data_IF_360258249529
#
_entry.id   IF_360258249529
#
_cell.length_a   1.000
_cell.length_b   1.000
_cell.length_c   1.000
_cell.angle_alpha   90.00
_cell.angle_beta   90.00
_cell.angle_gamma   90.00
#
_symmetry.space_group_name_H-M   'P 1'
#
loop_
_entity.id
_entity.type
_entity.pdbx_description
1 polymer ?
#
# COMPACT_ATOMS: atom_id res chain seq x y z
N UNK A 1 -9.13 13.41 17.87
CA UNK A 1 -7.66 13.83 17.07
C UNK A 1 -7.76 14.62 15.65
N UNK A 2 -7.15 15.61 15.42
CA UNK A 2 -7.16 16.04 14.12
C UNK A 2 -6.93 15.47 13.20
N UNK A 3 -7.50 15.13 11.84
CA UNK A 3 -6.87 14.59 10.63
C UNK A 3 -5.78 14.62 10.17
N UNK A 4 -5.76 15.86 9.94
CA UNK A 4 -4.24 16.80 9.65
C UNK A 4 -2.84 15.98 10.32
N UNK A 5 -3.02 15.68 11.85
CA UNK A 5 -2.20 14.89 12.39
C UNK A 5 -2.05 13.51 12.14
N UNK A 6 -3.57 13.22 12.07
CA UNK A 6 -3.73 10.89 11.97
C UNK A 6 -3.04 11.38 10.40
N UNK A 7 -3.26 12.00 9.64
CA UNK A 7 -2.87 11.92 7.86
C UNK A 7 -1.59 12.54 7.67
N UNK A 8 -0.31 12.70 8.31
CA UNK A 8 0.92 13.93 7.98
C UNK A 8 1.67 12.90 7.42
N UNK A 9 1.67 11.39 7.17
CA UNK A 9 2.58 10.36 6.68
C UNK A 9 1.87 10.60 5.14
N UNK A 10 0.57 10.80 4.97
CA UNK A 10 -0.09 10.59 3.63
C UNK A 10 0.67 11.49 2.33
N UNK A 11 0.40 10.71 1.35
CA UNK A 11 1.18 11.85 0.00
C UNK A 11 0.74 12.52 -0.26
N UNK A 12 -0.23 13.39 0.01
CA UNK A 12 -1.07 14.87 -0.04
C UNK A 12 -1.43 15.34 1.25
N UNK A 13 -1.63 16.25 1.60
CA UNK A 13 -2.24 16.74 2.75
C UNK A 13 -3.97 16.60 2.49
N UNK A 14 -5.00 15.95 4.16
CA UNK A 14 -5.82 16.14 3.99
C UNK A 14 -6.85 17.52 3.64
N UNK A 15 -6.56 18.45 3.83
CA UNK A 15 -6.84 19.28 3.31
C UNK A 15 -7.55 19.49 1.54
N UNK A 16 -6.50 18.56 0.97
CA UNK A 16 -6.76 18.83 -0.62
C UNK A 16 -7.95 17.51 -0.60
N UNK A 17 -8.22 16.68 0.51
CA UNK A 17 -9.45 15.63 -0.02
C UNK A 17 -11.12 16.27 0.36
N UNK A 18 -12.01 16.41 -0.71
CA UNK A 18 -13.63 17.19 -0.15
C UNK A 18 -13.85 16.76 1.05
N UNK A 19 -14.44 17.37 2.14
CA UNK A 19 -14.75 17.31 3.34
C UNK A 19 -15.59 16.28 3.30
N UNK A 20 -16.54 16.30 2.16
CA UNK A 20 -17.31 14.88 2.13
C UNK A 20 -17.20 13.40 1.98
N UNK A 21 -16.02 13.24 1.88
CA UNK A 21 -15.23 11.97 1.34
C UNK A 21 -14.40 12.17 2.87
N UNK A 22 -14.09 12.91 4.05
CA UNK A 22 -13.59 12.73 5.46
C UNK A 22 -14.31 11.51 6.35
N UNK A 23 -15.57 11.23 6.40
CA UNK A 23 -16.41 10.03 6.37
C UNK A 23 -16.06 8.77 6.54
N UNK A 24 -15.10 8.42 5.13
CA UNK A 24 -14.34 7.06 4.41
C UNK A 24 -12.92 6.87 5.09
N UNK A 25 -12.56 8.10 6.26
CA UNK A 25 -10.94 8.10 6.55
C UNK A 25 -11.59 7.47 8.11
N UNK A 26 -10.45 6.28 8.46
CA UNK A 26 -10.85 5.84 9.40
C UNK A 26 -9.64 6.76 10.65
N UNK A 27 -10.41 6.78 11.98
CA UNK A 27 -10.09 7.76 13.33
C UNK A 27 -9.33 6.70 13.99
N UNK A 28 -8.65 5.73 14.31
CA UNK A 28 -8.26 4.83 14.57
C UNK A 28 -8.25 3.67 14.44
N UNK A 29 -6.54 2.92 14.66
CA UNK A 29 -6.38 1.74 14.41
C UNK A 29 -7.14 0.41 14.74
N UNK A 30 -8.32 0.95 15.42
CA UNK A 30 -9.40 -0.22 15.63
C UNK A 30 -10.77 0.07 15.05
N UNK A 31 -10.87 1.26 13.89
CA UNK A 31 -11.93 1.20 13.84
C UNK A 31 -12.16 0.93 12.65
N UNK A 32 -12.93 -0.16 12.78
CA UNK A 32 -13.90 -1.42 12.02
C UNK A 32 -14.71 -0.86 11.30
N UNK A 33 -15.41 0.10 11.85
CA UNK A 33 -16.75 0.37 11.29
C UNK A 33 -16.41 1.25 9.90
N UNK A 34 -15.66 2.14 9.69
CA UNK A 34 -14.87 2.98 8.56
C UNK A 34 -14.64 1.70 7.69
N UNK A 35 -13.84 1.01 8.03
CA UNK A 35 -13.35 -0.01 7.28
C UNK A 35 -14.20 -0.59 6.10
N UNK A 36 -15.47 -1.50 7.32
CA UNK A 36 -16.96 -1.78 6.31
C UNK A 36 -17.29 -0.90 5.56
N UNK A 37 -17.83 0.21 5.13
CA UNK A 37 -18.04 1.41 4.82
C UNK A 37 -17.21 1.23 3.40
N UNK A 38 -15.91 1.61 3.28
CA UNK A 38 -14.82 1.65 2.63
C UNK A 38 -14.78 -0.05 1.67
N UNK A 39 -15.07 -0.87 2.20
CA UNK A 39 -15.21 -2.56 1.21
C UNK A 39 -16.40 -2.54 0.36
N UNK A 40 -17.42 -1.33 0.65
CA UNK A 40 -18.58 -1.20 0.15
C UNK A 40 -18.35 -0.17 -1.54
N UNK A 41 -17.50 0.32 -1.59
CA UNK A 41 -17.07 1.26 -1.89
C UNK A 41 -16.73 0.76 -3.12
N UNK A 42 -16.69 1.49 -4.46
CA UNK A 42 -16.25 1.28 -5.95
C UNK A 42 -14.94 1.35 -6.27
N UNK A 43 -13.89 0.88 -6.45
CA UNK A 43 -12.65 1.46 -6.82
C UNK A 43 -12.29 3.10 -7.31
N UNK A 44 -13.24 3.34 -8.12
CA UNK A 44 -13.68 5.16 -8.58
C UNK A 44 -13.48 5.40 -7.43
N UNK A 45 -14.53 4.88 -6.20
CA UNK A 45 -15.04 6.19 -5.18
C UNK A 45 -13.90 6.22 -4.34
N UNK A 46 -13.43 5.02 -3.93
CA UNK A 46 -11.80 4.45 -3.29
C UNK A 46 -10.78 5.54 -3.71
N UNK A 47 -10.37 5.34 -5.22
CA UNK A 47 -9.33 6.28 -5.48
C UNK A 47 -9.00 7.45 -4.97
N UNK A 48 -9.22 8.63 -4.68
CA UNK A 48 -9.15 9.86 -4.20
C UNK A 48 -9.04 9.71 -2.47
N UNK A 49 -9.25 8.67 -2.02
CA UNK A 49 -8.62 7.87 -0.63
C UNK A 49 -7.40 7.08 -0.23
N UNK A 50 -6.97 6.77 -1.06
CA UNK A 50 -5.91 5.93 -1.40
C UNK A 50 -4.76 6.51 -0.74
N UNK A 51 -4.26 8.11 -0.82
CA UNK A 51 -3.04 8.36 -0.40
C UNK A 51 -3.12 8.58 1.05
N UNK A 52 -4.23 7.87 2.04
CA UNK A 52 -4.78 8.19 3.12
C UNK A 52 -4.66 7.00 3.47
N UNK A 53 -5.25 6.10 2.57
CA UNK A 53 -5.69 4.94 3.10
C UNK A 53 -4.78 3.31 2.99
N UNK A 54 -3.72 4.25 2.53
CA UNK A 54 -2.55 3.28 2.70
C UNK A 54 -1.48 3.29 3.97
N UNK A 55 -1.28 4.43 4.54
CA UNK A 55 -0.95 4.70 6.19
C UNK A 55 -1.36 3.63 6.79
N UNK A 56 -2.43 3.32 6.50
CA UNK A 56 -2.98 2.14 7.90
C UNK A 56 -2.41 0.60 7.45
N UNK A 57 -1.23 0.61 6.65
CA UNK A 57 -0.34 -0.42 6.55
C UNK A 57 1.26 -0.25 6.93
N UNK A 58 1.26 0.84 7.64
CA UNK A 58 2.57 0.92 8.40
C UNK A 58 2.59 0.34 9.38
N UNK A 59 1.82 -0.22 10.48
CA UNK A 59 2.75 -1.07 11.28
C UNK A 59 1.27 -2.27 11.18
N UNK A 60 1.30 -3.32 10.76
CA UNK A 60 0.80 -4.73 10.81
C UNK A 60 0.28 -4.95 11.66
N UNK A 61 0.54 -4.92 13.00
CA UNK A 61 -0.01 -4.93 14.59
C UNK A 61 -1.24 -4.14 14.73
N UNK A 62 -1.61 -3.12 13.66
CA UNK A 62 -2.72 -2.60 13.92
C UNK A 62 -4.13 -3.56 13.28
N UNK A 63 -4.99 -3.27 14.45
CA UNK A 63 -6.27 -4.24 14.22
C UNK A 63 -6.74 -4.23 12.47
N UNK A 64 -7.13 -2.97 12.24
CA UNK A 64 -7.86 -3.14 10.86
C UNK A 64 -6.21 -3.05 10.04
N UNK A 65 -5.42 -3.17 9.71
CA UNK A 65 -4.65 -3.61 9.05
C UNK A 65 -4.79 -4.04 7.58
N UNK A 66 -4.94 -5.61 8.40
CA UNK A 66 -5.50 -6.86 7.69
C UNK A 66 -6.76 -6.41 6.68
N UNK A 67 -7.85 -5.90 7.04
CA UNK A 67 -8.57 -5.47 6.45
C UNK A 67 -8.25 -4.04 5.51
N UNK A 68 -7.68 -3.29 5.98
CA UNK A 68 -7.03 -2.34 5.44
C UNK A 68 -6.71 -3.11 3.54
N UNK A 69 -5.64 -3.70 3.73
CA UNK A 69 -4.97 -3.95 2.60
C UNK A 69 -5.81 -5.06 1.82
N UNK A 70 -6.91 -5.88 2.36
CA UNK A 70 -7.88 -5.90 1.45
C UNK A 70 -8.63 -4.86 0.38
N UNK A 71 -9.06 -3.93 1.13
CA UNK A 71 -9.67 -2.46 0.90
C UNK A 71 -8.73 -2.10 -0.46
N UNK A 72 -7.16 -2.16 0.29
CA UNK A 72 -6.07 -1.62 -1.06
C UNK A 72 -6.38 -2.19 -2.24
N UNK A 73 -6.01 -3.36 -2.29
CA UNK A 73 -5.85 -4.25 -3.02
C UNK A 73 -7.12 -4.15 -4.12
N UNK A 74 -8.05 -4.63 -3.30
CA UNK A 74 -9.50 -4.19 -4.54
C UNK A 74 -9.94 -2.73 -4.81
N UNK A 75 -8.71 -1.81 -4.76
CA UNK A 75 -8.66 -0.55 -5.69
C UNK A 75 -7.70 -0.70 -7.14
N UNK A 76 -7.23 -1.91 -6.98
CA UNK A 76 -6.68 -3.05 -8.62
C UNK A 76 -5.32 -1.94 -8.57
N UNK A 77 -5.08 -1.33 -9.79
CA UNK A 77 -4.26 -0.32 -10.60
C UNK A 77 -3.82 1.04 -9.70
N UNK A 78 -4.85 1.26 -9.04
CA UNK A 78 -5.60 2.58 -8.89
C UNK A 78 -4.44 2.72 -6.86
N UNK A 79 -4.19 1.86 -6.78
CA UNK A 79 -3.24 1.92 -5.29
C UNK A 79 -2.04 1.78 -5.54
N UNK A 80 -1.40 1.39 -6.64
CA UNK A 80 0.22 1.81 -7.28
C UNK A 80 0.63 2.62 -7.20
N UNK A 81 0.43 3.75 -7.64
CA UNK A 81 1.25 4.89 -7.76
C UNK A 81 1.78 5.52 -6.09
N UNK A 82 0.42 5.37 -5.41
CA UNK A 82 0.75 5.67 -4.20
C UNK A 82 1.45 4.35 -3.24
N UNK A 83 1.51 3.15 -3.80
CA UNK A 83 2.61 2.07 -3.06
C UNK A 83 4.34 2.44 -3.88
N UNK A 84 4.47 2.83 -4.85
CA UNK A 84 5.54 3.35 -5.72
C UNK A 84 5.68 4.51 -4.56
N UNK A 85 5.21 5.28 -4.34
CA UNK A 85 5.86 6.58 -3.23
C UNK A 85 5.89 6.24 -2.22
N UNK A 86 5.65 5.03 -1.59
CA UNK A 86 6.30 4.53 -0.37
C UNK A 86 7.36 3.78 -0.59
N UNK A 87 7.79 3.17 -1.54
CA UNK A 87 8.81 2.36 -1.94
C UNK A 87 9.57 3.14 -2.02
N UNK A 88 9.65 4.51 -2.62
CA UNK A 88 10.33 5.68 -3.12
C UNK A 88 10.86 6.57 -1.56
N UNK A 89 10.17 6.31 -0.31
CA UNK A 89 10.22 7.00 1.04
C UNK A 89 11.10 6.33 1.83
N UNK A 90 11.32 6.61 2.73
CA UNK A 90 12.08 6.32 4.00
C UNK A 90 11.68 5.49 5.03
N UNK A 91 10.01 4.99 5.37
CA UNK A 91 9.95 4.47 6.04
C UNK A 91 10.12 3.18 5.60
N UNK A 92 11.10 2.16 5.89
CA UNK A 92 11.67 0.76 5.45
C UNK A 92 10.26 -0.33 5.96
N UNK A 93 10.21 -0.05 7.39
CA UNK A 93 8.94 -0.89 7.63
C UNK A 93 7.63 -0.99 6.68
N UNK A 94 7.18 0.39 6.70
CA UNK A 94 5.84 0.53 5.65
C UNK A 94 6.48 0.17 3.99
N UNK A 95 7.58 0.45 3.78
CA UNK A 95 7.93 -0.37 2.22
C UNK A 95 7.96 -2.01 2.32
N UNK A 96 8.58 -2.55 3.32
CA UNK A 96 8.30 -4.15 3.55
C UNK A 96 6.48 -4.58 3.17
N UNK A 97 5.47 -3.62 4.55
CA UNK A 97 4.42 -4.14 4.44
C UNK A 97 3.74 -4.04 2.88
N UNK A 98 3.89 -2.82 2.35
CA UNK A 98 3.21 -2.63 1.09
C UNK A 98 3.98 -3.83 0.09
N UNK A 99 4.79 -4.36 0.09
CA UNK A 99 5.22 -5.12 -0.79
C UNK A 99 4.60 -6.27 -0.54
N UNK A 100 4.49 -6.77 0.50
CA UNK A 100 4.25 -8.05 1.12
C UNK A 100 2.71 -8.15 1.41
N UNK A 101 1.89 -6.75 1.67
CA UNK A 101 0.77 -6.97 1.97
C UNK A 101 -0.62 -6.11 0.78
N UNK A 102 -0.01 -5.85 -0.10
CA UNK A 102 -0.71 -5.47 -0.99
C UNK A 102 0.16 -5.31 -2.64
N UNK A 103 1.31 -5.80 -2.82
CA UNK A 103 1.80 -5.66 -3.73
C UNK A 103 1.64 -7.50 -4.46
N UNK A 104 1.53 -8.30 -3.79
CA UNK A 104 1.99 -9.60 -3.90
C UNK A 104 0.59 -10.02 -3.79
N UNK A 105 -0.41 -9.45 -3.65
CA UNK A 105 -2.09 -9.98 -4.14
C UNK A 105 -2.74 -9.35 -4.90
N UNK A 106 -1.82 -8.27 -5.51
CA UNK A 106 -2.10 -7.54 -7.08
C UNK A 106 -1.70 -8.36 -8.10
N UNK A 107 -2.82 -7.98 -9.35
CA UNK A 107 -2.17 -8.68 -10.43
C UNK A 107 -0.74 -8.07 -10.80
N UNK A 108 0.06 -8.57 -11.84
CA UNK A 108 1.36 -8.49 -12.52
C UNK A 108 1.45 -7.69 -13.50
N UNK A 109 0.11 -7.63 -14.12
CA UNK A 109 0.20 -6.20 -15.18
C UNK A 109 -0.25 -4.75 -14.30
N UNK A 110 -0.48 -5.14 -13.53
CA UNK A 110 -0.36 -3.23 -12.59
C UNK A 110 0.74 -3.11 -11.49
N UNK A 111 1.49 -4.12 -11.81
CA UNK A 111 3.29 -3.96 -10.41
C UNK A 111 4.36 -4.21 -11.35
N UNK A 112 4.42 -4.52 -12.71
CA UNK A 112 5.14 -5.11 -13.73
C UNK A 112 6.47 -3.71 -13.70
N UNK A 113 5.77 -2.63 -13.82
CA UNK A 113 6.42 -1.13 -13.86
C UNK A 113 7.58 -1.14 -12.74
N UNK A 114 6.82 -1.70 -11.13
CA UNK A 114 7.70 -1.81 -10.12
C UNK A 114 9.16 -2.34 -10.15
N UNK A 115 9.45 -3.27 -11.34
CA UNK A 115 10.57 -4.01 -11.18
C UNK A 115 11.86 -3.31 -10.92
N UNK A 116 12.27 -1.92 -11.63
CA UNK A 116 13.22 -1.67 -11.12
C UNK A 116 13.48 -0.53 -9.52
N UNK A 117 12.35 -0.39 -9.14
CA UNK A 117 12.13 -0.23 -7.47
C UNK A 117 12.34 -1.35 -6.99
N UNK A 118 11.69 -2.48 -6.91
CA UNK A 118 12.02 -4.06 -6.61
C UNK A 118 13.37 -4.63 -6.19
N UNK A 119 14.48 -4.36 -8.07
CA UNK A 119 15.31 -4.60 -7.65
C UNK A 119 16.43 -3.71 -6.99
N UNK A 120 16.25 -2.28 -7.26
CA UNK A 120 17.23 -2.05 -5.98
C UNK A 120 16.88 -1.76 -4.91
N UNK A 121 15.73 -2.03 -4.33
CA UNK A 121 15.80 -2.55 -2.86
C UNK A 121 16.14 -4.54 -2.98
N UNK A 122 16.04 -5.20 -3.78
CA UNK A 122 16.15 -6.81 -3.30
C UNK A 122 18.13 -6.22 -3.40
N UNK A 123 18.65 -6.01 -4.32
CA UNK A 123 19.85 -6.32 -4.41
C UNK A 123 20.90 -5.00 -3.82
N UNK A 124 20.53 -3.88 -3.70
CA UNK A 124 21.05 -2.64 -3.14
C UNK A 124 20.48 -2.02 -2.21
N UNK A 125 19.79 -2.77 -1.27
CA UNK A 125 18.93 -2.37 0.46
C UNK A 125 20.11 -1.39 0.92
N UNK A 126 19.11 -0.56 1.80
CA UNK A 126 19.84 0.44 2.67
C UNK A 126 19.43 -0.30 3.68
N UNK A 127 20.19 -0.38 4.47
CA UNK A 127 20.88 -1.10 6.01
C UNK A 127 19.47 -1.17 7.07
N UNK A 128 18.26 0.07 6.74
CA UNK A 128 17.29 0.01 7.48
C UNK A 128 16.03 -0.83 6.24
N UNK A 129 16.20 -1.04 5.16
CA UNK A 129 15.76 -2.02 4.48
C UNK A 129 16.01 -3.48 4.52
N UNK A 130 17.12 -3.96 4.83
CA UNK A 130 17.79 -5.30 5.55
C UNK A 130 17.09 -5.62 6.92
N UNK A 131 17.08 -4.56 7.56
CA UNK A 131 16.83 -4.76 9.33
C UNK A 131 15.27 -4.80 9.12
N UNK A 132 14.71 -4.53 8.45
CA UNK A 132 12.87 -4.72 7.90
C UNK A 132 12.49 -5.57 6.92
N UNK A 133 13.86 -6.89 6.52
CA UNK A 133 13.27 -7.32 5.28
C UNK A 133 12.91 -6.84 4.08
N UNK A 134 12.98 -5.84 3.67
CA UNK A 134 12.16 -5.39 2.50
C UNK A 134 12.98 -5.92 1.41
N UNK A 135 14.32 -6.18 1.64
CA UNK A 135 15.27 -6.81 0.22
C UNK A 135 14.75 -8.53 0.07
N UNK A 136 14.26 -9.05 0.92
CA UNK A 136 13.38 -10.04 1.05
C UNK A 136 12.17 -10.51 0.50
N UNK A 137 11.86 -9.06 0.70
CA UNK A 137 10.16 -9.32 0.13
C UNK A 137 10.34 -8.86 -0.91
N UNK A 138 10.87 -7.80 -1.49
CA UNK A 138 11.06 -7.53 -3.07
C UNK A 138 11.80 -8.74 -4.24
N UNK A 139 12.77 -9.17 -3.71
CA UNK A 139 13.06 -10.92 -4.09
C UNK A 139 12.05 -11.46 -4.10
N UNK A 140 11.22 -11.90 -3.23
CA UNK A 140 9.85 -12.59 -3.38
C UNK A 140 9.23 -12.21 -4.73
N UNK A 141 8.76 -10.55 -4.60
CA UNK A 141 7.92 -10.29 -5.03
C UNK A 141 8.28 -10.52 -6.94
N UNK A 142 9.82 -10.15 -7.34
CA UNK A 142 10.70 -10.03 -8.24
C UNK A 142 10.20 -11.50 -8.86
N UNK A 143 10.64 -12.92 -8.27
CA UNK A 143 10.30 -14.09 -8.54
C UNK A 143 8.80 -14.69 -9.05
N UNK A 144 7.98 -13.59 -8.15
CA UNK A 144 6.27 -13.62 -8.57
C UNK A 144 5.63 -13.50 -9.84
N UNK A 145 6.53 -11.99 -10.25
CA UNK A 145 6.60 -11.22 -11.83
C UNK A 145 6.77 -12.39 -12.62
N UNK A 146 7.99 -12.88 -12.29
CA UNK A 146 9.05 -13.65 -13.49
C UNK A 146 8.32 -15.28 -13.56
N UNK A 147 7.42 -15.88 -12.09
CA UNK A 147 6.91 -17.30 -12.60
C UNK A 147 5.41 -16.61 -13.46
N UNK A 148 4.81 -15.99 -12.81
CA UNK A 148 3.88 -15.73 -13.10
C UNK A 148 3.31 -14.86 -14.67
N UNK A 149 4.43 -14.56 -15.13
CA UNK A 149 4.90 -13.96 -16.17
C UNK A 149 5.18 -14.80 -17.62
N UNK A 150 6.12 -15.90 -17.07
CA UNK A 150 6.20 -17.29 -17.76
C UNK A 150 4.84 -18.32 -17.74
N UNK A 151 4.01 -18.09 -17.27
CA UNK A 151 2.95 -19.17 -17.63
C UNK A 151 1.89 -18.41 -18.15
N UNK A 152 1.56 -17.22 -18.03
CA UNK A 152 1.18 -16.38 -19.47
C UNK A 152 1.66 -16.45 -21.00
N UNK A 153 3.34 -16.65 -20.96
CA UNK A 153 3.26 -16.91 -22.26
C UNK A 153 3.46 -17.87 -22.85
N UNK A 154 2.71 -19.26 -22.17
CA UNK A 154 2.50 -20.37 -22.71
C UNK A 154 0.90 -20.56 -23.03
#
# INVERSE_FOLDING_TARGET
MKLEKLYHDSRISVNQLPKGLWVYLPRSKSDNETVERLRALSKEEIKPLLPFLLSWVQDMNWPISSAMSGVLVSAEDYVVPEVEWVLSGKDDIWKANCIRCVLLDLRIDYIIHLLPILKRIAHRPTEGEKEEEADDDAKACIEYIEKEGANQAR
#
